data_IF_018590563475
#
_entry.id   IF_018590563475
#
_cell.length_a   1.000
_cell.length_b   1.000
_cell.length_c   1.000
_cell.angle_alpha   90.00
_cell.angle_beta   90.00
_cell.angle_gamma   90.00
#
_symmetry.space_group_name_H-M   'P 1'
#
loop_
_entity.id
_entity.type
_entity.pdbx_description
1 polymer ?
#
# COMPACT_ATOMS: atom_id res chain seq x y z
N UNK A 1 1.13 -17.32 -20.73
CA UNK A 1 1.24 -18.18 -21.39
C UNK A 1 2.79 -18.65 -21.31
N UNK A 2 2.97 -20.08 -20.85
CA UNK A 2 3.83 -20.78 -19.81
C UNK A 2 5.47 -20.56 -21.17
N UNK A 3 4.41 -21.41 -22.46
CA UNK A 3 5.52 -21.56 -23.85
C UNK A 3 5.80 -20.14 -24.26
N UNK A 4 5.46 -19.37 -24.65
CA UNK A 4 6.00 -17.38 -24.74
C UNK A 4 6.75 -17.54 -23.71
N UNK A 5 6.87 -17.20 -22.46
CA UNK A 5 7.50 -17.07 -20.95
C UNK A 5 8.75 -17.94 -21.52
N UNK A 6 8.87 -19.28 -21.79
CA UNK A 6 9.82 -20.34 -22.07
C UNK A 6 10.60 -19.97 -23.07
N UNK A 7 10.11 -18.85 -24.00
CA UNK A 7 10.99 -19.00 -25.37
C UNK A 7 11.49 -17.40 -24.87
N UNK A 8 10.70 -16.65 -24.19
CA UNK A 8 11.55 -15.27 -23.84
C UNK A 8 12.92 -15.59 -23.12
N UNK A 9 12.66 -16.80 -22.10
CA UNK A 9 13.77 -17.16 -21.47
C UNK A 9 14.76 -17.41 -22.21
N UNK A 10 14.77 -18.31 -22.78
CA UNK A 10 15.72 -18.85 -23.56
C UNK A 10 16.92 -17.99 -24.36
N UNK A 11 16.18 -16.97 -25.37
CA UNK A 11 16.35 -15.73 -25.81
C UNK A 11 17.35 -15.18 -24.69
N UNK A 12 16.49 -14.77 -23.48
CA UNK A 12 17.41 -13.74 -22.01
C UNK A 12 18.58 -14.76 -21.82
N UNK A 13 19.03 -16.50 -21.38
CA UNK A 13 20.20 -16.86 -21.65
C UNK A 13 21.21 -16.76 -22.49
N UNK A 14 20.84 -17.12 -24.12
CA UNK A 14 21.40 -16.94 -24.97
C UNK A 14 22.46 -15.66 -25.33
N UNK A 15 21.74 -14.53 -25.02
CA UNK A 15 21.81 -13.15 -24.95
C UNK A 15 23.02 -13.12 -24.07
N UNK A 16 22.86 -13.50 -22.66
CA UNK A 16 23.30 -13.41 -21.44
C UNK A 16 25.07 -14.58 -21.90
N UNK A 17 24.69 -15.20 -23.12
CA UNK A 17 25.83 -16.31 -22.83
C UNK A 17 26.65 -15.53 -24.19
N UNK A 18 26.17 -14.33 -24.97
CA UNK A 18 26.87 -13.56 -26.12
C UNK A 18 26.37 -13.92 -27.36
N UNK A 19 25.17 -15.03 -27.52
CA UNK A 19 24.52 -14.87 -28.53
C UNK A 19 23.96 -13.38 -29.27
N UNK A 20 24.57 -13.61 -30.28
CA UNK A 20 23.51 -12.22 -31.63
C UNK A 20 22.12 -12.56 -31.47
N UNK A 21 21.07 -11.65 -30.71
CA UNK A 21 19.21 -11.67 -30.92
C UNK A 21 19.03 -10.66 -31.55
N UNK A 22 19.63 -10.22 -32.56
CA UNK A 22 18.94 -9.27 -33.54
C UNK A 22 18.88 -9.23 -35.02
N UNK A 23 19.96 -10.79 -35.44
CA UNK A 23 19.53 -11.37 -36.17
C UNK A 23 18.94 -12.55 -36.39
N UNK A 24 17.82 -12.87 -35.43
CA UNK A 24 17.34 -14.27 -35.76
C UNK A 24 18.09 -15.22 -35.45
N UNK A 25 19.26 -15.49 -34.67
CA UNK A 25 19.95 -16.50 -34.38
C UNK A 25 19.46 -17.26 -33.60
N UNK A 26 19.38 -16.88 -32.59
CA UNK A 26 18.86 -17.38 -31.06
C UNK A 26 17.27 -18.52 -31.79
N UNK A 27 16.25 -17.97 -32.40
CA UNK A 27 15.26 -18.62 -32.94
C UNK A 27 15.81 -19.71 -33.99
N UNK A 28 16.24 -19.22 -34.69
CA UNK A 28 16.80 -20.79 -35.61
C UNK A 28 17.93 -21.77 -34.69
N UNK A 29 17.89 -21.59 -33.52
CA UNK A 29 19.10 -22.23 -33.01
C UNK A 29 17.53 -23.07 -31.97
N UNK A 30 16.75 -22.48 -31.49
CA UNK A 30 15.19 -23.17 -30.80
C UNK A 30 14.67 -24.08 -31.99
N UNK A 31 14.34 -23.65 -33.47
CA UNK A 31 13.55 -24.14 -34.31
C UNK A 31 14.77 -25.79 -34.70
N UNK A 32 15.94 -25.56 -34.66
CA UNK A 32 16.72 -26.27 -35.34
C UNK A 32 16.74 -27.64 -33.94
N UNK A 33 16.38 -27.17 -32.89
CA UNK A 33 16.79 -28.32 -31.48
C UNK A 33 18.01 -27.87 -31.18
N UNK A 34 18.69 -27.11 -31.28
CA UNK A 34 20.82 -27.04 -30.85
C UNK A 34 20.48 -26.03 -29.43
N UNK A 35 19.62 -25.09 -29.42
CA UNK A 35 18.74 -24.56 -27.85
C UNK A 35 17.58 -25.25 -27.44
N UNK A 36 17.59 -25.92 -26.67
CA UNK A 36 16.40 -26.48 -26.32
C UNK A 36 15.56 -26.38 -24.82
N UNK A 37 15.07 -24.89 -24.41
CA UNK A 37 14.57 -24.83 -23.61
C UNK A 37 13.87 -25.35 -22.55
N UNK A 38 13.96 -25.76 -21.60
CA UNK A 38 12.28 -26.54 -20.77
C UNK A 38 11.42 -25.83 -21.16
N UNK A 39 10.20 -26.47 -21.35
CA UNK A 39 8.63 -26.24 -21.61
C UNK A 39 8.60 -25.73 -22.60
N UNK A 40 8.83 -26.34 -24.07
CA UNK A 40 8.49 -25.66 -25.17
C UNK A 40 7.54 -25.98 -25.74
N UNK A 41 6.69 -25.48 -26.92
CA UNK A 41 5.30 -26.91 -27.36
C UNK A 41 6.15 -28.17 -28.39
N UNK A 42 5.69 -28.85 -28.11
CA UNK A 42 6.31 -30.20 -29.28
C UNK A 42 5.86 -29.76 -30.96
N UNK A 43 4.67 -28.99 -30.77
CA UNK A 43 4.53 -28.87 -31.80
C UNK A 43 5.03 -27.18 -32.96
N UNK A 44 5.94 -27.59 -33.85
CA UNK A 44 6.72 -27.17 -34.44
C UNK A 44 5.80 -25.82 -34.86
N UNK A 45 4.27 -25.89 -35.72
CA UNK A 45 3.84 -24.39 -36.01
C UNK A 45 3.38 -23.34 -34.78
N UNK A 46 3.39 -24.39 -33.27
CA UNK A 46 3.03 -23.33 -32.21
C UNK A 46 4.32 -22.57 -31.98
N UNK A 47 5.59 -23.52 -32.29
CA UNK A 47 6.88 -22.87 -31.61
C UNK A 47 7.22 -21.78 -32.48
N UNK A 48 7.15 -21.55 -34.16
CA UNK A 48 7.31 -20.75 -35.20
C UNK A 48 6.37 -19.69 -34.65
N UNK A 49 5.16 -19.40 -34.32
CA UNK A 49 4.51 -18.51 -33.94
C UNK A 49 4.85 -17.37 -33.06
N UNK A 50 5.62 -18.26 -31.88
CA UNK A 50 5.99 -17.60 -30.62
C UNK A 50 7.51 -16.93 -31.11
N UNK A 51 8.34 -17.59 -31.62
CA UNK A 51 9.36 -17.09 -31.77
C UNK A 51 9.60 -15.87 -33.22
N UNK A 52 8.22 -16.20 -34.07
CA UNK A 52 8.27 -14.71 -34.99
C UNK A 52 7.83 -13.65 -34.09
N UNK A 53 6.92 -14.10 -32.76
CA UNK A 53 6.34 -12.79 -32.17
C UNK A 53 7.66 -12.40 -31.32
N UNK A 54 8.47 -12.98 -31.04
CA UNK A 54 9.57 -12.68 -30.09
C UNK A 54 10.52 -11.63 -30.95
N UNK A 55 11.10 -12.30 -32.32
CA UNK A 55 11.88 -11.82 -33.55
C UNK A 55 11.44 -10.38 -33.69
N UNK A 56 9.48 -10.10 -33.91
CA UNK A 56 9.06 -9.18 -34.10
C UNK A 56 9.37 -8.09 -32.98
N UNK A 57 9.06 -8.00 -31.95
CA UNK A 57 9.59 -7.59 -30.51
C UNK A 57 10.51 -6.84 -31.02
N UNK A 58 11.76 -7.71 -30.90
CA UNK A 58 13.08 -7.33 -31.24
C UNK A 58 13.08 -6.61 -32.36
N UNK A 59 13.12 -6.85 -33.34
CA UNK A 59 12.73 -5.60 -34.21
C UNK A 59 12.31 -4.68 -34.03
N UNK A 60 11.11 -4.15 -33.74
CA UNK A 60 10.37 -3.37 -33.55
C UNK A 60 10.98 -2.30 -32.44
N UNK A 61 12.29 -2.97 -31.56
CA UNK A 61 12.66 -2.63 -30.20
C UNK A 61 11.73 -2.25 -28.91
N UNK A 62 10.83 -3.38 -28.96
CA UNK A 62 10.01 -3.33 -27.56
C UNK A 62 10.95 -4.71 -26.73
N UNK A 63 11.49 -5.44 -27.28
CA UNK A 63 12.17 -6.52 -26.48
C UNK A 63 13.68 -6.58 -26.31
N UNK A 64 14.50 -6.81 -25.06
CA UNK A 64 15.59 -6.83 -25.31
C UNK A 64 16.55 -5.57 -25.76
N UNK A 65 15.99 -4.41 -25.42
CA UNK A 65 16.36 -3.10 -26.02
C UNK A 65 17.15 -2.59 -24.79
N UNK A 66 17.95 -2.10 -25.05
CA UNK A 66 18.71 -0.58 -24.02
C UNK A 66 17.82 0.33 -23.41
N UNK A 67 18.17 0.16 -22.18
CA UNK A 67 17.10 1.26 -21.24
C UNK A 67 17.71 2.46 -21.28
N UNK A 68 17.00 3.28 -21.97
CA UNK A 68 17.68 4.57 -22.82
C UNK A 68 17.26 6.13 -21.76
N UNK A 69 16.21 5.24 -20.72
CA UNK A 69 15.94 5.75 -19.70
C UNK A 69 16.45 5.82 -18.05
N UNK A 70 17.18 5.22 -18.12
CA UNK A 70 18.08 4.65 -16.90
C UNK A 70 18.91 5.51 -16.21
N UNK A 71 19.51 6.26 -16.83
CA UNK A 71 19.97 8.16 -16.64
C UNK A 71 19.17 9.24 -16.22
N UNK A 72 17.86 9.16 -17.02
CA UNK A 72 17.01 10.03 -16.89
C UNK A 72 16.21 9.72 -15.43
N UNK A 73 16.10 8.47 -15.20
CA UNK A 73 15.11 8.37 -13.85
C UNK A 73 16.22 8.34 -12.78
N UNK A 74 17.45 8.03 -12.57
CA UNK A 74 18.77 8.29 -12.04
C UNK A 74 18.93 9.66 -11.61
N UNK A 75 19.10 10.73 -12.68
CA UNK A 75 19.03 12.08 -12.50
C UNK A 75 17.73 12.84 -11.70
N UNK A 76 16.59 12.22 -12.40
CA UNK A 76 15.27 12.46 -11.63
C UNK A 76 15.45 12.18 -9.99
N UNK A 77 15.85 11.21 -9.80
CA UNK A 77 15.77 10.49 -8.63
C UNK A 77 16.58 11.36 -7.46
N UNK A 78 17.75 11.58 -8.36
CA UNK A 78 19.09 12.39 -7.03
C UNK A 78 18.52 13.66 -7.12
N UNK A 79 17.76 14.31 -8.20
CA UNK A 79 16.93 15.37 -8.06
C UNK A 79 15.80 15.67 -6.73
N UNK A 80 14.78 14.64 -6.93
CA UNK A 80 13.84 14.44 -5.77
C UNK A 80 14.45 14.18 -4.77
N UNK A 81 15.23 13.33 -4.76
CA UNK A 81 16.35 13.33 -3.47
C UNK A 81 16.48 14.68 -2.51
N UNK A 82 17.18 15.44 -3.83
CA UNK A 82 17.84 16.83 -2.84
C UNK A 82 16.80 17.59 -2.42
N UNK A 83 15.52 17.79 -3.30
CA UNK A 83 14.69 18.08 -2.64
C UNK A 83 13.95 18.17 -1.45
N UNK A 84 13.68 16.64 -1.25
CA UNK A 84 13.19 16.16 0.02
C UNK A 84 13.94 16.07 1.18
N UNK A 85 15.25 16.01 0.93
CA UNK A 85 16.08 16.26 1.69
C UNK A 85 16.18 17.93 2.14
N UNK A 86 16.22 19.01 1.42
CA UNK A 86 16.14 20.19 1.43
C UNK A 86 14.78 20.85 2.62
N UNK A 87 13.83 19.57 2.16
CA UNK A 87 12.55 19.97 2.99
C UNK A 87 12.75 19.51 4.15
N UNK A 88 13.27 18.18 4.55
CA UNK A 88 13.28 17.96 6.04
C UNK A 88 14.12 18.79 6.30
N UNK A 89 15.34 18.92 5.76
CA UNK A 89 15.96 19.58 6.65
C UNK A 89 15.50 20.99 7.08
N UNK A 90 14.69 21.74 6.54
CA UNK A 90 13.66 22.85 6.68
C UNK A 90 12.28 22.57 7.63
N UNK A 91 12.19 21.76 7.69
CA UNK A 91 10.83 21.23 8.55
C UNK A 91 9.62 21.50 7.69
N UNK A 92 9.80 21.59 6.12
CA UNK A 92 8.74 21.54 5.41
C UNK A 92 8.38 21.02 4.46
N UNK A 93 7.23 20.62 3.48
CA UNK A 93 6.65 19.44 2.50
C UNK A 93 5.41 18.31 2.74
N UNK A 94 5.47 18.62 4.26
CA UNK A 94 4.59 17.74 5.02
C UNK A 94 2.94 18.21 4.26
N UNK A 95 2.52 16.84 3.75
CA UNK A 95 1.17 16.76 2.67
C UNK A 95 0.26 15.83 3.50
N UNK A 96 0.65 14.93 4.70
CA UNK A 96 -0.26 14.49 5.43
C UNK A 96 0.41 13.92 6.64
N UNK A 97 -0.65 13.65 7.62
CA UNK A 97 -0.72 13.12 9.19
C UNK A 97 -1.53 12.36 9.65
N UNK A 98 -0.80 10.94 10.19
CA UNK A 98 -1.30 10.12 11.14
C UNK A 98 -1.47 10.18 12.41
N UNK A 99 -3.14 10.56 12.59
CA UNK A 99 -3.09 11.08 14.04
C UNK A 99 -3.22 9.99 14.76
N UNK A 100 -2.78 9.50 15.52
CA UNK A 100 -2.82 8.28 16.96
C UNK A 100 -3.87 9.37 18.09
N UNK A 101 -5.20 9.04 17.53
CA UNK A 101 -6.10 9.67 18.33
C UNK A 101 -6.49 8.77 19.67
N UNK A 102 -5.76 7.84 19.97
CA UNK A 102 -5.68 6.77 20.93
C UNK A 102 -4.88 5.55 20.95
N UNK A 103 -4.21 5.90 21.97
CA UNK A 103 -3.49 4.78 22.35
C UNK A 103 -3.98 3.74 23.35
N UNK A 104 -5.41 3.10 22.89
CA UNK A 104 -5.70 2.12 23.19
C UNK A 104 -6.87 1.79 22.51
N UNK A 105 -7.55 0.56 22.70
CA UNK A 105 -8.33 -0.77 21.59
C UNK A 105 -9.15 -1.50 22.35
N UNK A 106 -10.76 -1.60 22.08
CA UNK A 106 -11.70 -2.53 22.33
C UNK A 106 -10.94 -3.88 21.97
N UNK A 107 -10.39 -4.18 21.41
CA UNK A 107 -9.80 -5.52 20.51
C UNK A 107 -8.84 -5.60 21.24
N UNK A 108 -8.14 -7.31 21.21
CA UNK A 108 -6.94 -7.98 21.75
C UNK A 108 -6.57 -8.45 20.34
N UNK A 109 -6.22 -8.04 19.20
CA UNK A 109 -5.84 -8.53 18.17
C UNK A 109 -4.62 -9.37 18.18
N UNK A 110 -4.32 -10.68 17.85
CA UNK A 110 -3.01 -11.53 18.48
C UNK A 110 -1.67 -11.06 17.05
N UNK A 111 -1.93 -10.13 16.05
CA UNK A 111 -0.64 -9.81 15.06
C UNK A 111 -0.95 -8.62 14.95
N UNK A 112 -1.54 -8.03 16.28
CA UNK A 112 -1.25 -6.50 16.18
C UNK A 112 -0.16 -5.71 16.13
N UNK A 113 0.43 -5.08 15.30
CA UNK A 113 1.91 -4.46 14.92
C UNK A 113 1.78 -3.18 15.91
N UNK A 114 0.86 -2.92 16.54
CA UNK A 114 0.48 -0.97 17.57
C UNK A 114 0.70 -2.20 19.01
N UNK A 115 0.76 -3.47 19.46
CA UNK A 115 0.33 -3.82 20.83
C UNK A 115 -0.38 -3.32 20.97
N UNK A 116 -1.78 -4.02 20.47
CA UNK A 116 -2.98 -3.67 21.41
C UNK A 116 -3.04 -2.23 21.28
N UNK A 117 -2.82 -1.50 20.43
CA UNK A 117 -2.67 -0.32 20.41
C UNK A 117 -2.16 1.11 21.33
N UNK A 118 -0.86 0.25 22.31
CA UNK A 118 -0.19 0.93 23.39
C UNK A 118 1.18 1.14 22.60
N UNK A 119 1.73 0.98 21.62
CA UNK A 119 2.56 1.25 20.78
C UNK A 119 3.99 1.55 21.97
N UNK A 120 4.20 0.57 22.86
CA UNK A 120 5.22 0.16 23.42
C UNK A 120 4.91 1.31 24.84
N UNK A 121 4.07 1.85 24.45
CA UNK A 121 3.78 2.79 26.28
C UNK A 121 2.32 2.46 27.07
N UNK A 122 1.51 3.68 27.65
CA UNK A 122 0.70 3.67 28.20
C UNK A 122 -0.51 3.70 27.63
N UNK A 123 -1.81 3.56 27.96
CA UNK A 123 -3.06 3.55 26.96
C UNK A 123 -2.86 5.10 27.53
N UNK A 124 -3.48 5.85 26.44
CA UNK A 124 -3.88 7.44 25.93
C UNK A 124 -4.76 7.80 25.32
N UNK A 125 -5.36 8.69 25.41
CA UNK A 125 -6.07 9.38 24.60
C UNK A 125 -5.76 10.92 24.30
N UNK A 126 -5.81 11.12 22.70
CA UNK A 126 -5.01 12.51 22.31
C UNK A 126 -6.47 13.62 22.79
N UNK A 127 -5.65 14.43 23.43
CA UNK A 127 -6.85 15.78 23.61
C UNK A 127 -7.07 16.30 22.58
N UNK A 128 -7.66 17.35 22.77
CA UNK A 128 -7.99 18.00 21.55
C UNK A 128 -7.27 19.17 21.25
N UNK A 129 -6.52 19.45 21.97
CA UNK A 129 -5.63 20.55 22.18
C UNK A 129 -4.58 20.03 20.99
N UNK A 130 -3.98 18.98 21.41
CA UNK A 130 -2.88 18.17 20.76
C UNK A 130 -3.54 17.70 19.39
N UNK A 131 -4.81 17.52 19.04
CA UNK A 131 -5.41 17.17 17.76
C UNK A 131 -5.26 18.33 16.86
N UNK A 132 -6.11 19.68 17.69
CA UNK A 132 -5.84 21.02 16.88
C UNK A 132 -4.03 21.64 16.66
N UNK A 133 -3.51 21.73 16.87
CA UNK A 133 -1.77 21.37 17.15
C UNK A 133 -1.45 20.85 15.84
N UNK A 134 -1.82 19.94 16.23
CA UNK A 134 -1.77 18.61 14.76
C UNK A 134 -1.59 19.39 13.74
N UNK A 135 -3.28 19.85 13.49
CA UNK A 135 -3.49 20.24 12.08
C UNK A 135 -2.85 21.82 11.68
N UNK A 136 -2.80 22.56 12.63
CA UNK A 136 -1.64 23.93 12.71
C UNK A 136 -0.26 23.68 12.11
N UNK A 137 0.15 22.57 12.94
CA UNK A 137 2.08 22.12 12.56
C UNK A 137 1.50 21.67 10.59
N UNK A 138 0.77 20.80 10.63
CA UNK A 138 0.48 20.66 9.17
C UNK A 138 0.44 21.53 7.98
N UNK A 139 -0.47 22.16 8.51
CA UNK A 139 -0.85 23.73 7.37
C UNK A 139 0.56 24.42 7.54
N UNK A 140 1.28 24.49 8.74
CA UNK A 140 2.62 24.82 8.53
C UNK A 140 3.80 25.00 8.45
N UNK A 141 3.95 23.20 7.69
CA UNK A 141 4.71 22.74 7.22
C UNK A 141 4.65 22.34 5.82
N UNK A 142 3.10 22.84 5.25
CA UNK A 142 2.77 22.06 3.89
C UNK A 142 3.05 22.68 2.88
N UNK A 143 4.27 23.82 2.81
CA UNK A 143 4.46 24.35 1.99
C UNK A 143 3.33 24.75 0.60
N UNK A 144 3.10 24.22 -0.47
CA UNK A 144 2.17 24.50 -1.58
C UNK A 144 1.65 23.46 -1.53
N UNK A 145 1.39 22.53 -0.81
CA UNK A 145 0.52 21.15 -1.19
C UNK A 145 -1.30 21.97 -0.74
N UNK A 146 -1.80 21.42 -1.63
CA UNK A 146 -3.12 21.57 -1.81
C UNK A 146 -4.17 21.11 -1.20
N UNK A 147 -3.75 19.80 -1.34
CA UNK A 147 -4.54 18.65 -0.30
C UNK A 147 -3.93 18.03 0.65
N UNK A 148 -4.34 17.87 1.67
CA UNK A 148 -3.39 17.62 3.16
C UNK A 148 -4.81 16.58 4.06
N UNK A 149 -4.06 15.69 4.20
CA UNK A 149 -4.74 13.84 3.84
C UNK A 149 -3.82 14.09 5.90
N UNK A 150 -5.49 13.43 6.65
CA UNK A 150 -5.02 13.04 7.98
C UNK A 150 -5.97 11.97 7.98
N UNK A 151 -5.06 10.65 8.66
CA UNK A 151 -5.41 9.85 9.24
C UNK A 151 -6.05 9.57 10.32
N UNK A 152 -7.11 9.25 10.89
CA UNK A 152 -7.40 9.47 12.19
C UNK A 152 -7.31 7.82 12.31
N UNK A 153 -6.01 7.34 13.25
CA UNK A 153 -5.52 6.34 13.80
C UNK A 153 -5.37 5.67 15.09
N UNK A 154 -4.30 4.77 15.49
CA UNK A 154 -3.95 4.22 16.83
C UNK A 154 -4.44 2.74 16.89
N UNK A 155 -4.89 3.07 17.62
CA UNK A 155 -5.33 1.40 18.17
C UNK A 155 -6.84 1.24 17.87
N UNK A 156 -8.25 2.17 18.73
CA UNK A 156 -9.49 2.33 18.01
C UNK A 156 -9.81 4.00 17.88
N UNK A 157 -9.28 4.74 16.93
CA UNK A 157 -9.73 6.07 16.86
C UNK A 157 -11.22 6.21 17.24
N UNK A 158 -12.27 5.51 17.19
CA UNK A 158 -13.68 5.87 17.93
C UNK A 158 -13.46 5.34 19.40
N UNK A 159 -12.61 5.23 20.00
CA UNK A 159 -13.09 5.18 21.68
C UNK A 159 -12.64 7.32 21.82
N UNK A 160 -12.52 7.59 20.79
CA UNK A 160 -12.53 8.85 20.93
C UNK A 160 -12.68 9.63 20.16
N UNK A 161 -13.85 9.25 19.82
CA UNK A 161 -14.90 10.01 18.47
C UNK A 161 -15.09 11.48 18.59
N UNK A 162 -15.16 11.91 20.03
CA UNK A 162 -15.50 13.19 20.22
C UNK A 162 -14.33 14.26 19.74
N UNK A 163 -13.41 13.88 19.96
CA UNK A 163 -12.34 14.22 19.82
C UNK A 163 -11.63 14.51 18.10
N UNK A 164 -12.37 13.24 17.80
CA UNK A 164 -12.04 13.06 15.80
C UNK A 164 -12.88 13.82 15.21
N UNK A 165 -14.57 14.08 15.97
CA UNK A 165 -15.32 14.85 15.24
C UNK A 165 -14.97 16.40 15.36
N UNK A 166 -14.66 17.01 16.59
CA UNK A 166 -14.22 18.17 17.01
C UNK A 166 -12.84 18.83 15.78
N UNK A 167 -11.88 17.70 16.13
CA UNK A 167 -10.81 17.95 15.22
C UNK A 167 -11.01 17.87 13.78
N UNK A 168 -11.91 17.79 12.95
CA UNK A 168 -12.59 17.91 11.33
C UNK A 168 -13.22 19.16 11.81
N UNK A 169 -14.45 19.51 12.36
CA UNK A 169 -14.77 20.84 12.41
C UNK A 169 -13.82 21.90 12.39
N UNK A 170 -13.22 21.51 13.63
CA UNK A 170 -11.91 22.78 13.41
C UNK A 170 -10.97 22.69 12.19
N UNK A 171 -10.67 21.95 11.78
CA UNK A 171 -9.82 21.30 10.22
C UNK A 171 -10.38 22.15 9.17
N UNK A 172 -12.26 22.28 9.25
CA UNK A 172 -12.61 23.69 8.22
C UNK A 172 -12.98 24.57 8.38
N UNK A 173 -12.64 24.73 9.94
CA UNK A 173 -12.89 26.49 10.40
C UNK A 173 -11.40 26.82 9.67
N UNK A 174 -10.36 25.93 9.96
CA UNK A 174 -8.69 26.49 9.63
C UNK A 174 -8.88 26.65 8.12
N UNK A 175 -9.31 25.69 6.97
CA UNK A 175 -9.34 26.00 5.71
C UNK A 175 -10.06 26.90 5.01
N UNK A 176 -11.07 27.53 5.83
CA UNK A 176 -11.86 28.77 5.63
C UNK A 176 -11.19 30.22 6.20
N UNK A 177 -10.12 29.61 7.12
CA UNK A 177 -9.84 30.86 7.60
C UNK A 177 -8.31 31.35 7.12
N UNK A 178 -7.54 29.94 6.59
CA UNK A 178 -6.68 30.10 5.63
C UNK A 178 -6.19 30.42 4.15
N UNK A 179 -7.89 30.26 3.44
CA UNK A 179 -7.72 30.31 2.01
C UNK A 179 -8.63 31.76 2.17
N UNK A 180 -9.41 32.21 3.01
CA UNK A 180 -9.99 33.38 3.14
C UNK A 180 -8.57 34.90 3.11
N UNK A 181 -7.32 34.63 3.24
CA UNK A 181 -6.49 35.25 3.19
C UNK A 181 -5.34 35.46 1.33
N UNK A 182 -5.93 36.59 1.10
CA UNK A 182 -5.14 37.37 0.03
C UNK A 182 -3.51 36.51 -0.35
N UNK A 183 -3.31 35.86 -1.34
CA UNK A 183 -1.58 35.33 -1.70
C UNK A 183 -1.62 34.04 -1.03
N UNK A 184 -2.80 33.55 -0.59
CA UNK A 184 -2.17 32.34 0.60
C UNK A 184 -2.40 30.99 -1.02
N UNK A 185 -2.05 29.63 -0.81
CA UNK A 185 -2.14 28.75 -1.61
C UNK A 185 -3.38 28.37 -1.00
N UNK A 186 -4.35 27.80 -1.73
CA UNK A 186 -5.73 27.42 -1.24
C UNK A 186 -5.35 26.01 -0.96
N UNK A 187 -6.05 25.68 0.48
CA UNK A 187 -5.57 24.24 1.39
C UNK A 187 -7.05 23.41 1.39
N UNK A 188 -6.98 22.21 1.68
CA UNK A 188 -8.24 21.52 1.61
C UNK A 188 -7.16 19.90 2.51
N UNK A 189 -8.52 20.04 3.77
CA UNK A 189 -7.66 18.52 4.32
C UNK A 189 -8.96 17.44 4.17
N UNK A 190 -8.05 16.50 3.90
CA UNK A 190 -8.85 15.47 3.63
C UNK A 190 -8.94 14.42 4.54
N UNK A 191 -9.89 14.19 5.05
CA UNK A 191 -9.88 13.48 6.56
C UNK A 191 -10.51 11.83 5.94
N UNK A 192 -9.53 10.38 6.29
CA UNK A 192 -9.60 9.68 6.60
C UNK A 192 -10.01 8.78 7.70
N UNK A 193 -10.75 7.05 8.07
CA UNK A 193 -10.49 6.53 9.32
C UNK A 193 -10.37 5.40 9.18
N UNK A 194 -9.45 4.84 9.72
CA UNK A 194 -9.50 2.89 9.83
C UNK A 194 -9.88 2.73 11.21
N UNK A 195 -10.75 1.90 11.20
CA UNK A 195 -11.43 1.39 12.58
C UNK A 195 -11.67 -0.38 12.24
N UNK A 196 -11.83 -1.00 13.61
CA UNK A 196 -12.75 -2.05 13.77
C UNK A 196 -13.91 -2.51 13.48
N UNK A 197 -15.13 -1.08 13.89
CA UNK A 197 -16.07 -1.26 13.95
C UNK A 197 -16.91 -1.68 14.79
N UNK A 198 -16.28 -2.19 15.61
CA UNK A 198 -17.31 -2.36 17.15
C UNK A 198 -17.98 -1.00 17.50
N UNK A 199 -17.62 0.18 17.12
CA UNK A 199 -18.28 1.44 17.57
C UNK A 199 -19.04 2.21 16.39
N UNK A 200 -19.02 1.57 15.74
CA UNK A 200 -19.82 1.85 14.52
C UNK A 200 -21.50 2.17 14.79
N UNK A 201 -21.82 2.82 14.98
CA UNK A 201 -23.57 3.73 15.08
C UNK A 201 -23.78 4.41 13.95
N UNK A 202 -24.95 4.88 14.19
CA UNK A 202 -26.19 5.50 13.19
C UNK A 202 -25.02 7.05 13.11
N UNK A 203 -24.68 7.66 14.53
CA UNK A 203 -24.08 8.86 14.53
C UNK A 203 -22.55 8.95 13.57
N UNK A 204 -21.73 7.72 13.90
CA UNK A 204 -20.51 7.64 13.40
C UNK A 204 -21.03 7.70 11.57
N UNK A 205 -22.11 6.81 11.20
CA UNK A 205 -22.59 6.37 9.73
C UNK A 205 -22.21 8.04 9.06
N UNK A 206 -23.34 8.86 9.69
CA UNK A 206 -23.45 9.89 9.43
C UNK A 206 -22.52 11.06 9.42
N UNK A 207 -21.65 10.95 10.35
CA UNK A 207 -20.40 11.81 10.44
C UNK A 207 -19.66 11.29 9.11
N UNK A 208 -19.36 10.05 8.43
CA UNK A 208 -18.49 9.55 8.08
C UNK A 208 -18.68 9.54 6.50
N UNK A 209 -20.09 9.52 5.87
CA UNK A 209 -20.62 10.29 4.79
C UNK A 209 -20.30 11.39 4.59
N UNK A 210 -20.77 12.23 5.58
CA UNK A 210 -20.28 13.62 5.42
C UNK A 210 -18.95 14.47 5.18
N UNK A 211 -18.27 13.71 6.14
CA UNK A 211 -17.09 14.48 6.32
C UNK A 211 -15.67 13.42 6.08
N UNK A 212 -15.77 12.23 5.62
CA UNK A 212 -14.64 11.39 5.36
C UNK A 212 -14.26 11.13 3.73
N UNK A 213 -13.17 11.74 3.15
CA UNK A 213 -13.08 11.06 1.70
C UNK A 213 -13.30 9.59 1.98
N UNK A 214 -12.52 8.80 2.94
CA UNK A 214 -12.02 6.87 2.94
C UNK A 214 -12.56 7.04 4.40
N UNK A 215 -13.20 5.22 4.19
CA UNK A 215 -13.15 4.68 5.58
C UNK A 215 -12.72 3.41 5.07
N UNK A 216 -11.53 2.95 6.33
CA UNK A 216 -11.19 2.25 6.32
C UNK A 216 -11.73 0.80 7.16
N UNK A 217 -12.12 -0.28 6.49
CA UNK A 217 -12.89 -0.71 7.78
C UNK A 217 -12.15 -2.41 8.21
N UNK A 218 -11.67 -2.67 9.27
CA UNK A 218 -10.89 -3.83 9.56
C UNK A 218 -12.27 -5.44 9.46
N UNK A 219 -11.31 -6.14 8.56
CA UNK A 219 -12.23 -7.21 8.36
C UNK A 219 -11.08 -8.26 7.77
N UNK A 220 -10.91 -9.71 8.42
CA UNK A 220 -9.90 -10.70 7.72
C UNK A 220 -10.54 -11.48 7.00
N UNK A 221 -11.74 -11.71 6.55
CA UNK A 221 -12.39 -12.73 5.47
C UNK A 221 -13.63 -13.78 6.42
N UNK A 222 -13.57 -15.02 6.19
CA UNK A 222 -14.77 -15.76 6.76
C UNK A 222 -14.29 -15.40 8.32
N UNK A 223 -15.41 -15.80 9.24
CA UNK A 223 -15.62 -15.98 10.36
C UNK A 223 -14.71 -16.49 11.30
N UNK A 224 -14.37 -17.67 11.03
CA UNK A 224 -13.11 -18.51 12.03
C UNK A 224 -11.67 -17.79 11.61
N UNK A 225 -11.63 -17.25 10.49
CA UNK A 225 -10.52 -16.43 10.29
C UNK A 225 -10.31 -15.70 10.80
N UNK A 226 -11.13 -14.36 10.69
CA UNK A 226 -11.62 -12.95 11.58
C UNK A 226 -11.50 -13.19 13.52
N UNK A 227 -12.14 -14.43 13.96
CA UNK A 227 -12.77 -14.03 15.26
C UNK A 227 -11.53 -15.39 15.88
N UNK A 228 -10.77 -15.83 14.90
CA UNK A 228 -8.79 -16.47 15.77
C UNK A 228 -8.03 -15.61 15.89
N UNK A 229 -7.75 -14.16 15.44
CA UNK A 229 -7.16 -12.92 15.65
C UNK A 229 -7.55 -11.85 16.58
N UNK A 230 -9.11 -11.80 16.20
CA UNK A 230 -9.52 -10.47 15.99
C UNK A 230 -10.55 -10.42 17.15
N UNK A 231 -10.09 -11.04 18.69
CA UNK A 231 -10.93 -11.24 19.49
C UNK A 231 -10.98 -9.83 20.44
N UNK A 232 -11.81 -9.43 21.83
CA UNK A 232 -12.06 -9.22 22.84
C UNK A 232 -10.96 -8.93 23.64
N UNK A 233 -10.90 -8.34 24.73
CA UNK A 233 -10.34 -8.70 25.85
C UNK A 233 -10.98 -9.82 26.93
N UNK A 234 -11.71 -10.45 26.47
CA UNK A 234 -12.52 -11.70 26.99
C UNK A 234 -12.48 -12.60 25.92
N UNK A 235 -11.54 -12.67 24.83
CA UNK A 235 -11.62 -13.99 24.18
C UNK A 235 -12.77 -14.15 22.96
N UNK A 236 -13.58 -13.16 23.04
CA UNK A 236 -14.98 -13.24 21.97
C UNK A 236 -14.37 -12.61 20.79
N UNK A 237 -14.73 -13.51 19.66
CA UNK A 237 -14.86 -12.90 18.28
C UNK A 237 -15.10 -11.45 17.94
N UNK A 238 -15.15 -10.74 16.92
CA UNK A 238 -15.53 -9.64 16.93
C UNK A 238 -16.53 -9.93 15.64
N UNK A 239 -16.48 -10.67 14.30
CA UNK A 239 -16.78 -10.87 13.12
C UNK A 239 -18.54 -10.46 13.48
N UNK A 240 -19.34 -11.02 13.81
CA UNK A 240 -20.63 -11.22 14.22
C UNK A 240 -21.13 -10.15 14.44
N UNK A 241 -20.33 -8.94 15.37
CA UNK A 241 -20.76 -7.71 16.14
C UNK A 241 -20.22 -6.46 15.05
N UNK A 242 -19.05 -6.94 13.83
CA UNK A 242 -18.82 -5.67 12.91
C UNK A 242 -19.40 -5.69 11.73
N UNK A 243 -19.69 -6.98 11.24
CA UNK A 243 -20.54 -7.37 9.72
C UNK A 243 -21.42 -6.32 9.48
N UNK A 244 -22.36 -6.62 10.19
CA UNK A 244 -23.46 -6.04 9.93
C UNK A 244 -23.38 -4.58 9.53
N UNK A 245 -22.37 -3.89 10.71
CA UNK A 245 -22.41 -2.89 11.07
C UNK A 245 -21.56 -1.95 9.62
N UNK A 246 -20.68 -3.20 8.98
CA UNK A 246 -19.91 -2.67 8.02
C UNK A 246 -20.90 -2.47 6.98
N UNK A 247 -21.38 -3.52 6.79
CA UNK A 247 -22.71 -3.29 5.13
C UNK A 247 -23.65 -2.29 5.41
N UNK A 248 -24.39 -2.46 6.86
CA UNK A 248 -24.68 -0.87 7.09
C UNK A 248 -24.33 0.45 6.03
N UNK A 249 -23.20 0.76 7.04
CA UNK A 249 -22.10 1.77 6.32
C UNK A 249 -21.97 1.70 5.24
N UNK A 250 -21.46 0.77 4.58
CA UNK A 250 -20.93 0.83 3.17
C UNK A 250 -22.64 1.17 2.17
N UNK A 251 -23.38 0.38 2.44
CA UNK A 251 -24.66 0.78 1.90
C UNK A 251 -24.98 2.28 2.18
N UNK A 252 -25.34 2.67 2.98
CA UNK A 252 -25.78 4.26 3.09
C UNK A 252 -24.46 5.05 2.85
N UNK A 253 -23.17 5.04 2.41
CA UNK A 253 -22.13 5.71 2.16
C UNK A 253 -22.00 5.81 0.25
N UNK A 254 -22.66 4.58 -0.15
CA UNK A 254 -22.66 4.47 -1.83
C UNK A 254 -24.01 5.31 -2.17
N UNK A 255 -25.37 4.90 -1.20
CA UNK A 255 -26.54 5.60 -1.04
C UNK A 255 -26.27 7.02 -1.36
N UNK A 256 -25.76 7.15 0.08
CA UNK A 256 -25.32 8.57 0.01
C UNK A 256 -24.59 9.55 -1.53
N UNK A 257 -23.57 8.83 -1.73
CA UNK A 257 -22.57 9.69 -2.76
C UNK A 257 -23.46 9.30 -3.85
N UNK A 258 -24.51 8.62 -4.61
CA UNK A 258 -25.52 8.58 -5.54
C UNK A 258 -26.19 9.64 -6.06
N UNK A 259 -26.46 10.12 -4.71
CA UNK A 259 -27.69 11.26 -3.90
C UNK A 259 -26.75 12.41 -4.58
N UNK A 260 -25.21 12.85 -4.43
CA UNK A 260 -24.73 13.96 -4.67
C UNK A 260 -24.11 14.48 -3.38
N UNK A 261 -24.10 13.25 -2.86
CA UNK A 261 -23.46 14.01 -1.03
C UNK A 261 -21.91 12.99 -1.09
N UNK A 262 -20.93 13.88 -0.12
CA UNK A 262 -19.83 12.71 0.29
C UNK A 262 -19.00 11.84 -1.47
N UNK A 263 -18.21 10.88 -0.40
CA UNK A 263 -17.65 10.27 -1.22
C UNK A 263 -18.01 8.76 -0.92
N UNK A 264 -18.06 8.24 -1.89
CA UNK A 264 -18.06 6.76 -2.23
C UNK A 264 -16.99 5.54 -1.23
N UNK A 265 -16.08 6.12 -1.41
CA UNK A 265 -14.86 5.52 -0.90
C UNK A 265 -14.64 4.86 0.38
N UNK A 266 -14.22 3.99 0.25
CA UNK A 266 -14.59 2.92 1.41
C UNK A 266 -13.63 1.86 0.57
N UNK A 267 -12.53 1.47 1.94
CA UNK A 267 -11.96 -0.45 2.04
C UNK A 267 -12.23 -1.07 2.96
N UNK A 268 -12.47 -2.36 2.69
CA UNK A 268 -12.12 -3.53 3.58
C UNK A 268 -10.57 -3.81 3.57
N UNK A 269 -9.91 -3.80 4.41
CA UNK A 269 -8.84 -4.44 4.92
C UNK A 269 -8.38 -4.95 5.80
N UNK A 270 -7.62 -6.64 5.52
CA UNK A 270 -7.50 -7.62 6.10
C UNK A 270 -6.17 -8.21 6.24
N UNK A 271 -5.74 -9.03 6.97
CA UNK A 271 -4.51 -9.87 7.15
C UNK A 271 -4.64 -11.01 6.80
N UNK A 272 -3.43 -11.45 6.14
CA UNK A 272 -3.45 -12.91 5.78
C UNK A 272 -2.14 -13.97 6.67
N UNK A 273 -2.19 -14.59 7.02
CA UNK A 273 -1.27 -14.82 7.96
C UNK A 273 -0.95 -16.67 7.74
N UNK A 274 0.26 -17.09 8.20
CA UNK A 274 0.36 -18.31 8.01
C UNK A 274 -0.71 -19.58 8.20
N UNK A 275 -1.62 -18.90 9.05
CA UNK A 275 -3.25 -20.07 9.87
C UNK A 275 -4.05 -19.94 8.46
N UNK A 276 -3.90 -19.09 7.79
CA UNK A 276 -5.08 -18.80 6.73
C UNK A 276 -4.09 -18.08 5.35
N UNK A 277 -3.32 -19.05 5.01
CA UNK A 277 -2.80 -18.92 3.30
C UNK A 277 -3.54 -18.72 2.00
N UNK A 278 -4.93 -19.77 2.24
CA UNK A 278 -6.04 -19.33 1.40
C UNK A 278 -6.72 -18.31 1.48
N UNK A 279 -6.17 -17.14 1.20
CA UNK A 279 -6.45 -15.72 1.45
C UNK A 279 -7.62 -15.50 0.24
N UNK A 280 -8.01 -16.34 -0.86
CA UNK A 280 -8.74 -16.33 -1.72
C UNK A 280 -10.51 -16.80 -1.57
N UNK A 281 -10.43 -17.64 -0.35
CA UNK A 281 -11.77 -17.87 0.16
C UNK A 281 -12.13 -17.01 1.22
N UNK A 282 -11.52 -15.88 1.33
CA UNK A 282 -11.65 -14.84 2.58
C UNK A 282 -12.15 -14.47 1.75
N UNK A 283 -11.56 -13.15 0.09
CA UNK A 283 -11.79 -12.91 -0.47
C UNK A 283 -13.35 -13.05 -1.03
N UNK A 284 -13.49 -14.38 -1.54
CA UNK A 284 -15.13 -14.37 -1.79
C UNK A 284 -15.91 -14.52 -1.42
N UNK A 285 -15.76 -14.88 0.37
CA UNK A 285 -16.47 -14.33 1.54
C UNK A 285 -16.68 -13.11 1.58
N UNK A 286 -15.81 -11.78 1.00
CA UNK A 286 -16.02 -10.25 0.88
C UNK A 286 -16.66 -9.90 0.64
N UNK A 287 -17.06 -11.01 -0.63
CA UNK A 287 -17.71 -10.90 -2.03
C UNK A 287 -18.70 -11.09 -1.95
N UNK A 288 -19.60 -12.39 -1.06
CA UNK A 288 -20.80 -12.66 -0.90
C UNK A 288 -21.31 -11.55 -0.11
N UNK A 289 -20.85 -11.09 0.97
CA UNK A 289 -20.99 -10.39 2.08
C UNK A 289 -21.21 -8.71 1.21
N UNK A 290 -21.26 -8.85 -0.07
CA UNK A 290 -21.33 -7.56 -1.16
C UNK A 290 -20.53 -6.29 -0.89
N UNK A 291 -19.27 -6.57 -0.03
CA UNK A 291 -18.31 -5.65 -0.32
C UNK A 291 -17.18 -5.81 -2.26
N UNK A 292 -17.27 -4.74 -2.67
CA UNK A 292 -16.32 -4.51 -4.10
C UNK A 292 -15.05 -3.74 -3.39
N UNK A 293 -14.45 -3.28 -2.67
CA UNK A 293 -13.34 -2.19 -2.22
C UNK A 293 -12.40 -3.55 -1.53
N UNK A 294 -11.33 -4.15 -1.80
CA UNK A 294 -11.06 -4.76 -0.86
C UNK A 294 -8.99 -4.73 -1.09
N UNK A 295 -8.62 -5.04 0.48
CA UNK A 295 -7.26 -4.60 0.30
C UNK A 295 -7.14 -6.25 1.35
N UNK A 296 -6.12 -7.18 1.13
CA UNK A 296 -5.54 -8.12 1.88
C UNK A 296 -4.11 -7.86 2.02
N UNK A 297 -3.53 -8.10 3.38
CA UNK A 297 -1.99 -7.66 3.47
C UNK A 297 -1.88 -8.49 4.10
N UNK A 298 -0.21 -9.36 3.71
CA UNK A 298 0.40 -10.15 4.28
C UNK A 298 0.73 -9.47 5.59
N UNK A 299 0.88 -11.04 6.82
CA UNK A 299 1.26 -10.43 8.42
C UNK A 299 3.05 -10.34 7.45
N UNK A 300 3.22 -8.83 8.61
CA UNK A 300 4.89 -8.66 8.63
C UNK A 300 5.17 -8.69 10.18
N UNK A 301 5.56 -9.85 10.94
CA UNK A 301 5.83 -9.87 11.94
C UNK A 301 7.47 -10.45 11.99
N UNK A 302 8.14 -11.12 13.29
CA UNK A 302 8.78 -11.85 13.41
C UNK A 302 9.03 -12.97 12.99
N UNK A 303 9.90 -13.71 12.45
CA UNK A 303 9.79 -15.19 11.40
C UNK A 303 9.60 -16.49 12.68
N UNK A 304 9.81 -15.96 14.43
CA UNK A 304 9.32 -16.84 15.00
C UNK A 304 7.84 -16.89 15.97
N UNK A 305 6.97 -15.69 15.40
CA UNK A 305 5.63 -16.07 15.73
C UNK A 305 4.60 -17.17 15.09
N UNK A 306 4.01 -17.64 15.57
CA UNK A 306 3.07 -18.89 14.95
C UNK A 306 2.73 -18.85 13.69
N UNK A 307 2.11 -17.07 13.45
CA UNK A 307 1.30 -16.91 12.33
C UNK A 307 2.10 -16.30 11.01
N UNK A 308 3.91 -16.37 11.50
CA UNK A 308 4.33 -15.82 10.43
C UNK A 308 4.25 -16.20 9.20
N UNK A 309 4.11 -16.03 8.24
CA UNK A 309 4.70 -16.51 6.78
C UNK A 309 5.70 -17.08 6.32
N UNK A 310 5.71 -18.35 6.16
CA UNK A 310 7.18 -19.06 6.10
C UNK A 310 7.48 -19.39 4.51
N UNK A 311 9.04 -20.05 3.86
CA UNK A 311 8.70 -20.40 2.65
C UNK A 311 7.84 -21.35 2.25
N UNK A 312 6.93 -22.36 3.12
CA UNK A 312 6.34 -23.68 2.60
C UNK A 312 4.99 -23.14 2.03
N UNK A 313 4.51 -21.33 2.40
CA UNK A 313 2.75 -20.82 2.39
C UNK A 313 3.29 -20.44 0.87
N UNK A 314 4.51 -20.02 0.44
CA UNK A 314 4.78 -19.36 -0.85
C UNK A 314 4.19 -19.91 -2.47
N UNK A 315 4.37 -21.46 -2.52
CA UNK A 315 3.95 -21.72 -3.90
C UNK A 315 2.57 -21.84 -3.32
N UNK A 316 1.72 -21.87 -2.39
CA UNK A 316 0.02 -21.50 -2.32
C UNK A 316 -0.12 -20.00 -2.38
N UNK A 317 0.52 -19.53 -1.70
CA UNK A 317 -0.05 -17.89 -2.46
C UNK A 317 0.27 -17.10 -3.16
N UNK A 318 1.29 -17.93 -4.47
CA UNK A 318 1.48 -17.71 -5.55
C UNK A 318 0.19 -18.19 -6.21
N UNK A 319 -0.39 -19.30 -6.13
CA UNK A 319 -1.63 -20.01 -7.23
C UNK A 319 -2.75 -18.94 -6.60
N UNK A 320 -2.80 -18.32 -5.08
CA UNK A 320 -3.88 -17.87 -4.28
C UNK A 320 -4.04 -16.69 -5.25
N UNK A 321 -3.00 -15.33 -5.46
CA UNK A 321 -2.62 -14.26 -6.49
C UNK A 321 -3.38 -14.55 -8.22
N UNK A 322 -3.11 -15.97 -8.43
CA UNK A 322 -3.18 -16.63 -9.76
C UNK A 322 -4.80 -16.35 -9.82
N UNK A 323 -5.38 -17.59 -9.00
CA UNK A 323 -7.07 -17.58 -8.75
C UNK A 323 -7.72 -16.20 -8.50
N UNK A 324 -6.92 -15.26 -7.52
CA UNK A 324 -7.68 -13.96 -8.22
C UNK A 324 -7.55 -13.23 -8.76
N UNK A 325 -6.54 -12.98 -9.66
CA UNK A 325 -6.64 -12.30 -11.19
C UNK A 325 -7.65 -12.84 -11.64
N UNK A 326 -7.71 -14.64 -11.74
CA UNK A 326 -9.11 -15.08 -12.86
C UNK A 326 -10.14 -14.94 -12.07
N UNK A 327 -10.56 -14.93 -10.56
CA UNK A 327 -11.97 -14.36 -9.93
C UNK A 327 -11.90 -13.61 -10.45
N UNK A 328 -11.50 -12.28 -10.50
CA UNK A 328 -11.77 -10.78 -10.56
C UNK A 328 -11.83 -10.36 -12.45
N UNK A 329 -11.86 -11.70 -12.90
CA UNK A 329 -11.97 -11.19 -14.40
C UNK A 329 -13.34 -11.84 -14.60
N UNK A 330 -13.82 -13.21 -14.12
CA UNK A 330 -15.41 -13.48 -13.90
C UNK A 330 -15.99 -12.49 -13.47
N UNK A 331 -15.42 -11.64 -12.24
CA UNK A 331 -16.47 -10.63 -12.04
C UNK A 331 -16.97 -9.37 -12.83
N UNK A 332 -15.80 -9.18 -13.96
CA UNK A 332 -15.88 -8.20 -14.65
C UNK A 332 -16.78 -8.55 -15.66
N UNK A 333 -17.11 -9.90 -16.67
CA UNK A 333 -17.21 -10.29 -17.38
C UNK A 333 -19.25 -10.60 -16.78
N UNK A 334 -19.18 -10.66 -15.90
CA UNK A 334 -20.69 -10.71 -14.90
C UNK A 334 -21.17 -9.31 -14.46
N UNK A 335 -20.45 -8.28 -15.03
CA UNK A 335 -20.94 -7.24 -15.06
C UNK A 335 -21.00 -6.78 -13.21
N UNK A 336 -20.11 -7.01 -12.39
CA UNK A 336 -20.65 -7.02 -10.89
C UNK A 336 -18.68 -6.47 -10.50
N UNK A 337 -17.93 -6.13 -11.43
CA UNK A 337 -16.53 -5.48 -11.00
C UNK A 337 -16.44 -5.61 -9.78
N UNK A 338 -15.15 -5.74 -9.04
CA UNK A 338 -14.83 -5.64 -7.55
C UNK A 338 -13.27 -4.94 -7.55
N UNK A 339 -12.49 -3.81 -7.14
CA UNK A 339 -11.34 -3.72 -6.73
C UNK A 339 -10.36 -4.56 -6.10
N UNK A 340 -9.56 -5.15 -6.13
CA UNK A 340 -8.09 -5.76 -5.34
C UNK A 340 -7.40 -4.60 -5.19
N UNK A 341 -6.79 -3.60 -4.41
CA UNK A 341 -5.91 -2.52 -4.24
C UNK A 341 -4.40 -2.78 -4.79
N UNK A 342 -4.41 -3.96 -4.64
CA UNK A 342 -2.82 -4.51 -5.38
C UNK A 342 -2.96 -4.91 -6.62
N UNK A 343 -3.99 -4.63 -7.23
CA UNK A 343 -3.93 -5.23 -8.64
C UNK A 343 -4.35 -3.97 -9.63
N UNK A 344 -4.93 -2.50 -8.64
CA UNK A 344 -4.83 -1.48 -9.27
C UNK A 344 -3.50 -0.62 -9.61
N UNK A 345 -2.95 -0.93 -11.12
CA UNK A 345 -2.01 -0.32 -11.96
C UNK A 345 -2.28 -0.07 -13.14
N UNK A 346 -1.68 1.18 -13.17
CA UNK A 346 -1.92 2.06 -14.67
C UNK A 346 -0.33 1.87 -15.63
N UNK A 347 -0.74 1.25 -16.66
CA UNK A 347 0.50 0.31 -17.74
C UNK A 347 -0.06 1.88 -18.42
N UNK A 348 -0.84 2.52 -18.88
CA UNK A 348 -0.60 3.74 -20.04
C UNK A 348 -0.32 5.26 -19.92
N UNK A 349 -0.88 5.44 -18.47
CA UNK A 349 0.09 6.80 -17.74
C UNK A 349 0.98 6.41 -16.99
N UNK A 350 0.80 5.53 -15.50
CA UNK A 350 1.32 5.24 -14.60
C UNK A 350 1.54 6.02 -13.78
N UNK A 351 1.59 6.34 -12.18
CA UNK A 351 1.74 7.04 -11.41
C UNK A 351 2.87 7.76 -11.39
N UNK A 352 2.96 9.10 -10.63
CA UNK A 352 3.37 10.20 -10.61
C UNK A 352 4.94 9.42 -10.10
N UNK A 353 6.09 9.71 -10.92
CA UNK A 353 7.52 9.36 -11.01
C UNK A 353 7.89 9.60 -9.25
N UNK A 354 7.40 10.45 -8.79
CA UNK A 354 8.01 10.88 -7.25
C UNK A 354 7.61 10.06 -6.81
N UNK A 355 6.13 9.46 -6.51
CA UNK A 355 6.11 8.33 -5.39
C UNK A 355 6.29 7.00 -6.03
N UNK A 356 6.53 6.43 -7.74
CA UNK A 356 7.39 5.71 -8.25
C UNK A 356 9.16 5.56 -7.65
N UNK A 357 9.47 6.54 -7.22
CA UNK A 357 11.03 6.46 -6.28
C UNK A 357 11.21 6.64 -5.20
N UNK A 358 10.42 6.60 -4.47
CA UNK A 358 10.62 6.79 -3.16
C UNK A 358 9.27 6.23 -1.92
N UNK A 359 7.89 5.94 -2.51
CA UNK A 359 7.31 5.22 -2.00
C UNK A 359 6.08 6.64 -1.41
N UNK A 360 5.67 6.06 -0.24
CA UNK A 360 4.70 6.50 0.40
C UNK A 360 5.04 7.59 1.29
N UNK A 361 6.19 8.34 1.03
CA UNK A 361 6.73 9.41 1.80
C UNK A 361 6.99 9.86 3.39
N UNK A 362 6.67 8.17 4.08
CA UNK A 362 7.17 8.49 5.40
C UNK A 362 8.10 8.99 5.58
N UNK A 363 8.04 9.91 7.34
CA UNK A 363 9.42 10.42 7.41
C UNK A 363 10.01 11.58 6.81
N UNK A 364 9.14 12.10 5.78
CA UNK A 364 9.47 13.30 4.65
C UNK A 364 8.10 14.21 4.11
N UNK A 365 6.96 13.52 3.59
CA UNK A 365 5.62 14.26 3.36
C UNK A 365 4.51 13.76 4.30
N UNK A 366 5.29 12.76 4.86
CA UNK A 366 4.07 11.90 5.65
C UNK A 366 4.63 11.12 7.03
N UNK A 367 3.79 11.98 8.31
CA UNK A 367 4.47 11.46 9.37
C UNK A 367 3.03 11.51 10.38
N UNK A 368 3.20 10.71 11.77
CA UNK A 368 2.57 10.18 12.65
C UNK A 368 3.08 10.66 14.02
N UNK A 369 1.68 11.83 14.83
CA UNK A 369 1.47 12.41 15.97
C UNK A 369 0.94 11.46 16.99
N UNK A 370 1.64 11.11 17.90
CA UNK A 370 0.56 10.33 19.20
C UNK A 370 -0.21 10.79 19.86
N UNK A 371 -0.69 10.77 21.07
CA UNK A 371 -1.27 11.26 22.05
C UNK A 371 -0.56 12.38 22.98
N UNK A 372 0.56 12.08 22.99
CA UNK A 372 1.35 13.13 23.29
C UNK A 372 1.77 14.22 22.48
N UNK A 373 2.04 14.26 21.26
CA UNK A 373 2.37 15.11 20.45
C UNK A 373 3.42 14.87 19.52
N UNK A 374 3.84 13.74 20.58
CA UNK A 374 5.38 13.07 19.66
C UNK A 374 5.30 12.87 18.52
N UNK A 375 6.48 13.12 17.68
CA UNK A 375 6.45 13.24 15.97
C UNK A 375 7.09 11.65 15.85
N UNK A 376 6.64 11.10 14.42
CA UNK A 376 7.71 9.86 13.86
C UNK A 376 6.91 9.95 12.58
N UNK A 377 8.40 9.17 11.76
CA UNK A 377 8.22 9.36 10.26
C UNK A 377 6.63 8.62 9.60
N UNK A 378 6.40 7.25 10.43
CA UNK A 378 4.75 7.11 10.22
C UNK A 378 4.56 6.53 11.48
N UNK A 379 3.29 5.67 10.91
CA UNK A 379 2.28 4.80 12.34
C UNK A 379 3.48 3.73 12.93
N UNK A 380 4.17 3.55 12.21
CA UNK A 380 4.44 1.96 12.63
C UNK A 380 5.94 1.97 13.29
N UNK A 381 6.54 3.21 13.14
CA UNK A 381 7.88 3.64 14.00
C UNK A 381 7.30 4.35 15.13
N UNK A 382 6.05 4.40 16.17
CA UNK A 382 5.16 4.92 16.87
C UNK A 382 5.77 4.54 18.20
N UNK A 383 6.10 5.18 19.30
CA UNK A 383 6.86 4.35 20.35
C UNK A 383 8.66 3.85 20.42
N UNK A 384 9.00 3.79 19.18
CA UNK A 384 10.20 3.51 18.85
C UNK A 384 11.37 5.33 19.06
N UNK A 385 12.12 5.26 20.37
CA UNK A 385 13.12 6.13 20.65
C UNK A 385 14.30 6.55 19.25
N UNK A 386 14.27 5.55 18.84
CA UNK A 386 15.35 5.66 17.40
C UNK A 386 14.88 6.44 16.72
N UNK A 387 13.70 6.59 16.48
CA UNK A 387 12.42 7.50 14.96
C UNK A 387 11.85 8.60 15.53
N UNK A 388 12.07 8.83 17.32
CA UNK A 388 11.08 10.09 17.38
C UNK A 388 12.07 11.59 16.73
N UNK A 389 11.20 12.30 16.45
CA UNK A 389 11.70 13.37 15.22
C UNK A 389 11.81 14.03 15.76
N UNK A 390 10.90 14.44 16.73
CA UNK A 390 10.58 15.84 18.15
C UNK A 390 9.26 15.86 18.19
N UNK A 391 8.82 16.82 18.86
CA UNK A 391 7.40 17.02 19.57
C UNK A 391 6.16 18.24 18.69
N UNK A 392 5.06 18.44 18.73
CA UNK A 392 4.05 19.14 18.04
C UNK A 392 4.67 20.80 18.85
N UNK A 393 4.86 20.69 19.73
CA UNK A 393 5.13 21.72 20.46
C UNK A 393 6.54 22.38 20.64
N UNK A 394 7.03 21.70 20.29
CA UNK A 394 9.43 22.16 19.93
C UNK A 394 9.33 22.20 18.45
N UNK A 395 8.46 21.27 18.02
CA UNK A 395 8.90 21.20 16.65
C UNK A 395 9.51 20.10 16.05
N UNK A 396 10.35 19.93 14.60
CA UNK A 396 11.17 18.55 14.24
C UNK A 396 12.37 18.97 15.29
N UNK A 397 13.28 18.34 16.15
CA UNK A 397 14.21 18.42 16.80
C UNK A 397 15.38 17.21 16.04
N UNK A 398 15.35 16.35 14.89
CA UNK A 398 16.02 15.62 14.75
C UNK A 398 15.93 15.28 12.71
N UNK A 399 15.86 16.58 12.18
CA UNK A 399 15.75 16.60 11.18
C UNK A 399 16.94 15.36 9.96
N UNK A 400 17.61 15.04 10.78
CA UNK A 400 18.57 13.92 10.67
C UNK A 400 17.98 12.78 10.37
N UNK A 401 17.01 12.58 10.89
CA UNK A 401 16.32 10.91 10.75
C UNK A 401 15.59 11.49 9.40
N UNK A 402 15.07 12.56 9.41
CA UNK A 402 14.07 13.08 8.06
C UNK A 402 14.91 13.00 6.71
N UNK A 403 15.87 13.45 7.11
CA UNK A 403 17.00 13.10 5.62
C UNK A 403 17.26 11.60 5.29
N UNK A 404 17.58 10.64 6.11
CA UNK A 404 17.88 9.24 6.64
C UNK A 404 16.46 8.74 5.14
N UNK A 405 15.03 9.20 5.67
CA UNK A 405 14.10 8.77 4.79
C UNK A 405 14.31 9.58 3.87
N UNK A 406 14.31 10.60 3.28
CA UNK A 406 14.90 11.47 2.08
C UNK A 406 15.55 10.81 1.27
N UNK A 407 16.66 10.32 2.00
CA UNK A 407 17.60 9.30 0.75
C UNK A 407 17.10 8.36 0.96
N UNK A 408 16.32 7.80 1.30
CA UNK A 408 16.07 6.20 0.72
C UNK A 408 14.73 6.08 -0.41
N UNK A 409 15.12 5.83 -1.53
CA UNK A 409 14.81 5.73 -2.87
C UNK A 409 15.40 3.99 -3.12
N UNK A 410 14.71 3.72 -4.67
CA UNK A 410 15.25 2.59 -5.22
C UNK A 410 15.99 2.64 -5.56
N UNK A 411 17.21 3.65 -5.83
CA UNK A 411 18.70 3.77 -6.38
C UNK A 411 19.25 3.61 -5.43
N UNK A 412 19.55 3.62 -3.97
CA UNK A 412 20.07 3.56 -2.72
C UNK A 412 19.67 2.47 -2.34
N UNK A 413 19.23 1.38 -2.82
CA UNK A 413 19.26 -0.42 -2.65
C UNK A 413 19.64 -0.67 -3.70
N UNK A 414 20.46 -1.62 -3.77
CA UNK A 414 21.26 -2.19 -4.51
C UNK A 414 20.04 -3.52 -5.38
N UNK A 415 19.71 -4.02 -4.53
CA UNK A 415 18.45 -5.03 -4.67
C UNK A 415 17.24 -4.29 -5.99
N UNK A 416 17.29 -3.31 -5.05
CA UNK A 416 16.07 -2.58 -5.82
C UNK A 416 16.05 -1.84 -7.14
N UNK A 417 17.07 -1.83 -7.30
CA UNK A 417 17.92 -1.14 -8.42
C UNK A 417 17.97 -1.59 -9.91
N UNK A 418 17.93 -3.11 -9.83
CA UNK A 418 18.38 -4.10 -10.59
C UNK A 418 17.11 -4.70 -10.61
N UNK A 419 15.78 -4.61 -9.80
CA UNK A 419 14.47 -5.26 -9.94
C UNK A 419 13.56 -4.39 -10.93
N UNK A 420 13.33 -5.58 -12.17
CA UNK A 420 12.28 -5.15 -13.05
C UNK A 420 10.76 -4.43 -12.34
N UNK A 421 10.54 -4.79 -11.14
CA UNK A 421 9.41 -4.37 -10.51
C UNK A 421 9.62 -2.83 -9.84
N UNK A 422 10.89 -2.06 -9.73
CA UNK A 422 11.42 -1.16 -8.69
C UNK A 422 10.18 -0.05 -9.37
N UNK A 423 9.57 0.29 -10.30
CA UNK A 423 8.49 1.44 -10.33
C UNK A 423 7.33 1.09 -10.03
N UNK A 424 7.04 0.01 -10.07
CA UNK A 424 5.86 -0.26 -9.16
C UNK A 424 5.70 -0.52 -7.92
N UNK A 425 7.12 -0.97 -7.27
CA UNK A 425 7.34 -1.05 -5.48
C UNK A 425 7.63 -0.41 -4.95
N UNK A 426 8.38 1.08 -5.95
CA UNK A 426 9.04 2.37 -5.27
C UNK A 426 9.89 1.86 -4.12
N UNK A 427 10.42 0.77 -3.52
CA UNK A 427 11.27 0.31 -3.04
C UNK A 427 10.46 -0.26 -1.87
N UNK A 428 9.37 -0.65 -1.74
CA UNK A 428 8.33 -0.82 -0.45
C UNK A 428 8.38 -0.32 0.70
N UNK A 429 8.03 -0.94 1.97
CA UNK A 429 7.80 -0.15 3.12
C UNK A 429 8.90 -0.09 3.62
N UNK A 430 9.58 1.09 4.25
CA UNK A 430 10.46 1.02 4.92
C UNK A 430 10.22 0.94 6.49
N UNK A 431 9.28 0.75 7.30
CA UNK A 431 8.92 0.17 8.70
C UNK A 431 8.88 -1.45 8.19
N UNK A 432 8.90 -2.24 7.52
CA UNK A 432 8.63 -3.93 7.11
C UNK A 432 10.40 -4.26 6.80
N UNK A 433 11.19 -3.37 5.96
CA UNK A 433 12.01 -3.24 5.77
C UNK A 433 13.38 -3.52 7.07
N UNK A 434 12.81 -2.19 7.80
CA UNK A 434 13.43 -2.02 9.09
C UNK A 434 13.26 -3.39 10.34
N UNK A 435 11.61 -3.52 10.44
CA UNK A 435 11.53 -4.74 10.83
C UNK A 435 12.32 -6.17 11.00
N UNK A 436 12.30 -6.13 9.35
CA UNK A 436 12.95 -7.42 8.49
C UNK A 436 14.53 -7.57 8.76
N UNK A 437 15.16 -6.54 8.59
CA UNK A 437 16.35 -6.35 8.73
C UNK A 437 17.50 -5.36 9.62
N UNK A 438 16.57 -4.60 10.45
CA UNK A 438 17.16 -3.39 11.42
C UNK A 438 17.65 -2.22 10.68
N UNK A 439 17.25 -2.28 9.28
CA UNK A 439 17.49 -1.13 8.39
C UNK A 439 16.47 -0.44 7.36
N UNK A 440 16.27 0.83 7.78
CA UNK A 440 14.67 1.52 6.56
C UNK A 440 15.35 1.03 5.25
N UNK A 441 16.67 0.94 4.67
CA UNK A 441 16.69 0.28 3.62
C UNK A 441 17.56 -1.10 3.22
N UNK A 442 16.85 -1.86 4.14
CA UNK A 442 16.93 -3.32 4.11
C UNK A 442 15.78 -3.71 2.62
N UNK A 443 15.76 -4.67 2.71
CA UNK A 443 14.99 -5.50 1.83
C UNK A 443 14.35 -6.68 2.75
N UNK A 444 13.09 -6.90 2.80
CA UNK A 444 12.24 -8.11 3.20
C UNK A 444 12.10 -8.95 2.08
N UNK A 445 12.73 -9.70 1.42
CA UNK A 445 12.61 -10.68 0.17
C UNK A 445 11.61 -11.22 0.41
N UNK A 446 11.08 -11.86 1.27
CA UNK A 446 9.90 -12.81 1.13
C UNK A 446 8.84 -11.39 0.65
N UNK A 447 8.44 -10.42 0.95
CA UNK A 447 7.82 -9.62 0.46
C UNK A 447 8.04 -9.21 -0.73
N UNK A 448 9.20 -8.82 -1.55
CA UNK A 448 9.65 -8.39 -2.86
C UNK A 448 9.30 -9.71 -3.64
N UNK A 449 9.15 -11.09 -3.23
CA UNK A 449 8.65 -11.94 -4.55
C UNK A 449 6.97 -12.12 -4.38
N UNK A 450 6.74 -12.03 -3.49
CA UNK A 450 5.17 -11.82 -3.19
C UNK A 450 4.67 -10.79 -3.45
N UNK A 451 5.17 -9.47 -3.96
CA UNK A 451 5.02 -8.17 -4.40
C UNK A 451 4.97 -8.64 -6.00
N UNK A 452 6.35 -8.82 -6.46
CA UNK A 452 6.29 -9.35 -8.03
C UNK A 452 5.24 -9.99 -8.43
N UNK A 453 4.71 -11.10 -7.87
CA UNK A 453 3.77 -11.72 -8.53
C UNK A 453 2.58 -11.61 -8.25
N UNK A 454 2.12 -10.33 -7.77
CA UNK A 454 1.26 -9.12 -7.45
C UNK A 454 1.36 -8.55 -8.75
N UNK A 455 2.16 -8.01 -9.44
CA UNK A 455 2.32 -7.17 -10.23
C UNK A 455 2.27 -8.23 -11.69
N UNK A 456 2.77 -9.32 -11.54
CA UNK A 456 2.15 -9.97 -13.05
C UNK A 456 1.04 -9.87 -12.68
N UNK A 457 0.13 -10.99 -11.78
CA UNK A 457 -1.19 -10.98 -11.97
C UNK A 457 -1.51 -10.11 -12.23
N UNK A 458 -1.63 -8.45 -11.95
CA UNK A 458 -2.24 -7.23 -12.38
C UNK A 458 -2.00 -6.97 -13.99
N UNK A 459 -0.78 -7.26 -14.36
CA UNK A 459 -0.17 -6.88 -15.18
C UNK A 459 -1.61 -8.18 -16.50
N UNK A 460 -1.08 -9.36 -16.24
CA UNK A 460 -1.74 -10.22 -16.82
C UNK A 460 -3.50 -9.79 -16.86
N UNK A 461 -3.82 -9.96 -15.67
CA UNK A 461 -5.47 -9.23 -15.66
C UNK A 461 -5.80 -8.28 -16.74
N UNK A 462 -4.79 -6.84 -16.41
CA UNK A 462 -5.20 -5.76 -17.45
C UNK A 462 -4.73 -5.98 -19.22
N UNK A 463 -3.89 -7.25 -19.31
CA UNK A 463 -4.01 -7.26 -20.88
C UNK A 463 -5.37 -8.34 -21.55
N UNK A 464 -5.67 -9.03 -20.33
CA UNK A 464 -6.96 -10.08 -20.97
C UNK A 464 -8.30 -9.01 -20.79
N UNK A 465 -8.22 -7.91 -20.26
CA UNK A 465 -9.55 -7.02 -20.32
C UNK A 465 -9.25 -6.17 -21.51
N UNK A 466 -7.93 -6.16 -22.22
CA UNK A 466 -7.94 -5.56 -23.38
C UNK A 466 -8.31 -6.25 -24.43
N UNK A 467 -8.14 -7.14 -24.59
CA UNK A 467 -8.47 -8.42 -25.61
C UNK A 467 -10.37 -8.54 -25.68
#
# INVERSE_FOLDING_TARGET
DDYAYAAVLAYKSAIADGAAYRNGEIGQKIISGELKPDLLPDNPAELLEYIDGIEHLISENQLFTDDIYEDVLKETARFQQGKRRAAAENGCGLKAVCLHVAHSCNLNCEYCFAAQGKYQGRDALMSLEVAKKSLDFLIKHSGNHINLDVDFFGGEPLLNRNVVKSTVAYGRELERKYNGRAGNPKKRFRFTLTTNGILIDDDVIDFTNREMVNVVLSLDGRKHVHDSKRVDYNGQGSYDRIVPKFQRLVKSRLENAKAGGGSAEYYIRGTYTHENPDFIEDIKHMLDLGFRELSLEPVVCSPEEPYALTDRDFDLLVRQYEELAELSLEYEKKGDPFNFYHYMIDLEHGPCIHKKLAGCGSGTEYIAITPQGDIYPCHQFAGDEKYLLGNIYDGIMRSEIMCEFADNNIFTRDDCAKCWAQLYCAGGCAANAYHATGDIRGNYAYGCELFKKRIECAIARKISLSE
#
